data_IF_830540295735
#
_entry.id   IF_830540295735
#
_cell.length_a   1.000
_cell.length_b   1.000
_cell.length_c   1.000
_cell.angle_alpha   90.00
_cell.angle_beta   90.00
_cell.angle_gamma   90.00
#
_symmetry.space_group_name_H-M   'P 1'
#
loop_
_entity.id
_entity.type
_entity.pdbx_description
1 polymer ?
#
# COMPACT_ATOMS: atom_id res chain seq x y z
N UNK A 1 -12.99 -8.55 -0.15
CA UNK A 1 -11.61 -9.48 0.48
C UNK A 1 -10.53 -8.21 0.74
N UNK A 2 -10.18 -6.97 0.10
CA UNK A 2 -9.30 -6.22 0.68
C UNK A 2 -9.55 -5.92 2.31
N UNK A 3 -10.95 -5.45 2.07
CA UNK A 3 -11.29 -5.11 3.35
C UNK A 3 -11.00 -5.85 4.99
N UNK A 4 -11.32 -7.13 4.41
CA UNK A 4 -10.84 -8.06 5.40
C UNK A 4 -9.87 -8.49 5.63
N UNK A 5 -8.91 -8.65 4.75
CA UNK A 5 -7.70 -8.91 4.76
C UNK A 5 -6.85 -7.33 5.66
N UNK A 6 -7.14 -6.24 5.23
CA UNK A 6 -6.72 -5.41 5.77
C UNK A 6 -6.94 -4.74 7.79
N UNK A 7 -7.97 -5.42 8.11
CA UNK A 7 -8.69 -5.42 9.10
C UNK A 7 -7.54 -6.62 9.83
N UNK A 8 -7.87 -8.17 9.25
CA UNK A 8 -6.83 -8.67 9.76
C UNK A 8 -5.46 -8.67 10.11
N UNK A 9 -5.10 -7.85 9.06
CA UNK A 9 -3.40 -7.83 9.06
C UNK A 9 -3.48 -6.46 10.42
N UNK A 10 -4.34 -5.57 10.43
CA UNK A 10 -4.13 -4.40 11.84
C UNK A 10 -4.19 -4.91 12.93
N UNK A 11 -5.50 -5.90 13.08
CA UNK A 11 -5.62 -6.95 14.06
C UNK A 11 -4.44 -8.17 14.78
N UNK A 12 -3.76 -8.39 13.78
CA UNK A 12 -2.79 -9.22 14.09
C UNK A 12 -2.00 -8.37 14.55
N UNK A 13 -1.56 -7.56 13.87
CA UNK A 13 -0.29 -6.23 13.96
C UNK A 13 -0.85 -5.72 15.74
N UNK A 14 -1.49 -5.20 16.06
CA UNK A 14 -2.32 -5.08 16.97
C UNK A 14 -2.03 -6.05 18.42
N UNK A 15 -2.62 -7.21 18.10
CA UNK A 15 -2.44 -8.65 18.93
C UNK A 15 -0.96 -8.68 19.23
N UNK A 16 0.12 -8.79 18.74
CA UNK A 16 1.44 -8.90 18.85
C UNK A 16 2.39 -7.50 19.39
N UNK A 17 1.56 -6.79 19.38
CA UNK A 17 2.22 -5.61 20.16
C UNK A 17 3.09 -5.13 19.45
N UNK A 18 3.45 -5.13 18.30
CA UNK A 18 4.62 -4.54 17.56
C UNK A 18 4.53 -3.21 17.56
N UNK A 19 3.59 -2.42 17.92
CA UNK A 19 3.85 -0.82 18.78
C UNK A 19 4.94 -0.50 19.83
N UNK A 20 5.19 -1.65 20.38
CA UNK A 20 5.55 -1.95 22.15
C UNK A 20 7.96 -1.55 21.71
N UNK A 21 7.85 -1.07 20.65
CA UNK A 21 9.35 -1.67 19.96
C UNK A 21 9.86 -0.42 21.16
N UNK A 22 11.22 -0.98 21.97
CA UNK A 22 12.02 -0.13 22.76
C UNK A 22 12.25 1.26 22.37
N UNK A 23 12.37 1.62 20.85
CA UNK A 23 13.07 2.58 20.23
C UNK A 23 12.15 4.03 19.67
N UNK A 24 10.47 3.77 20.03
CA UNK A 24 9.36 4.32 19.66
C UNK A 24 9.61 5.41 20.62
N UNK A 25 9.34 6.79 20.47
CA UNK A 25 8.93 7.91 21.50
C UNK A 25 7.40 7.64 21.51
N UNK A 26 7.18 8.11 23.02
CA UNK A 26 5.74 8.15 23.67
C UNK A 26 4.91 9.06 22.98
N UNK A 27 5.36 9.94 21.76
CA UNK A 27 4.63 10.77 21.19
C UNK A 27 4.42 9.75 20.17
N UNK A 28 5.22 9.56 19.16
CA UNK A 28 5.66 8.51 18.09
C UNK A 28 4.45 7.25 18.36
N UNK A 29 4.28 6.34 19.28
CA UNK A 29 3.85 5.22 19.53
C UNK A 29 2.13 5.72 19.58
N UNK A 30 1.75 6.82 20.11
CA UNK A 30 0.63 7.17 20.22
C UNK A 30 0.16 7.38 18.32
N UNK A 31 1.19 7.93 17.79
CA UNK A 31 0.44 8.71 16.52
C UNK A 31 0.61 7.22 15.68
N UNK A 32 1.58 6.31 15.48
CA UNK A 32 1.48 5.03 15.15
C UNK A 32 0.29 3.76 15.62
N UNK A 33 -0.21 4.25 16.71
CA UNK A 33 -1.22 3.03 17.24
C UNK A 33 -2.99 3.99 16.57
N UNK A 34 -3.29 4.95 16.48
CA UNK A 34 -3.86 5.73 15.60
C UNK A 34 -3.93 5.42 14.28
N UNK A 35 -3.02 5.32 13.66
CA UNK A 35 -2.61 5.05 12.08
C UNK A 35 -3.33 3.33 11.99
N UNK A 36 -2.74 2.43 12.92
CA UNK A 36 -2.97 1.09 12.93
C UNK A 36 -4.59 1.15 13.14
N UNK A 37 -5.42 1.71 14.55
CA UNK A 37 -6.66 1.45 14.60
C UNK A 37 -7.37 1.92 12.88
N UNK A 38 -7.20 2.70 12.66
CA UNK A 38 -7.85 3.53 11.22
C UNK A 38 -7.41 2.79 10.11
N UNK A 39 -6.33 1.81 9.64
CA UNK A 39 -5.74 1.34 8.74
C UNK A 39 -6.38 1.35 7.63
N UNK A 40 -7.19 0.04 7.75
CA UNK A 40 -8.26 -0.55 7.02
C UNK A 40 -9.11 0.95 5.76
N UNK A 41 -9.76 1.77 6.23
CA UNK A 41 -10.05 3.23 5.92
C UNK A 41 -9.16 3.95 5.22
N UNK A 42 -7.86 3.77 5.46
CA UNK A 42 -6.98 4.07 4.70
C UNK A 42 -6.28 3.37 3.21
N UNK A 43 -6.43 2.24 3.56
CA UNK A 43 -6.51 0.97 2.59
C UNK A 43 -7.41 1.33 1.91
N UNK A 44 -8.47 1.31 2.13
CA UNK A 44 -9.63 1.29 1.09
C UNK A 44 -9.72 2.87 0.43
N UNK A 45 -9.46 3.84 1.34
CA UNK A 45 -9.25 5.18 0.06
C UNK A 45 -8.15 5.05 -0.45
N UNK A 46 -7.13 4.68 -0.20
CA UNK A 46 -5.94 4.83 -1.49
C UNK A 46 -6.16 4.16 -2.49
N UNK A 47 -6.97 2.31 -2.92
CA UNK A 47 -7.57 1.96 -4.02
C UNK A 47 -8.46 2.86 -4.86
N UNK A 48 -9.19 3.87 -4.69
CA UNK A 48 -9.77 4.61 -5.92
C UNK A 48 -8.32 5.45 -6.63
N UNK A 49 -6.96 5.76 -6.11
CA UNK A 49 -6.52 6.76 -6.29
C UNK A 49 -5.49 5.93 -7.44
N UNK A 50 -4.93 5.17 -6.55
CA UNK A 50 -4.23 4.36 -7.51
C UNK A 50 -4.90 3.39 -8.67
N UNK A 51 -6.52 3.63 -8.57
CA UNK A 51 -7.14 3.05 -9.60
C UNK A 51 -7.15 3.73 -10.42
N UNK A 52 -7.18 5.17 -10.15
CA UNK A 52 -7.64 6.26 -11.33
C UNK A 52 -5.79 6.42 -11.71
N UNK A 53 -4.50 6.47 -11.06
CA UNK A 53 -3.73 6.43 -11.83
C UNK A 53 -3.18 5.63 -12.52
N UNK A 54 -3.34 4.13 -12.48
CA UNK A 54 -2.86 3.28 -12.75
C UNK A 54 -4.56 3.79 -14.61
N UNK A 55 -5.60 3.33 -14.34
CA UNK A 55 -6.12 3.81 -15.38
C UNK A 55 -5.95 5.01 -16.20
N UNK A 56 -5.36 6.14 -15.94
CA UNK A 56 -4.42 7.17 -16.62
C UNK A 56 -3.70 6.50 -17.43
N UNK A 57 -2.64 5.88 -17.33
CA UNK A 57 -1.43 5.33 -17.48
C UNK A 57 -1.33 4.40 -18.25
N UNK A 58 -2.64 2.97 -18.44
CA UNK A 58 -2.82 1.82 -18.86
C UNK A 58 -4.24 2.15 -19.72
N UNK A 59 -4.77 3.09 -19.69
CA UNK A 59 -6.35 3.46 -20.70
C UNK A 59 -6.56 3.45 -22.10
N UNK A 60 -5.07 3.41 -22.62
CA UNK A 60 -4.31 3.41 -23.93
C UNK A 60 -4.29 1.71 -24.61
N UNK A 61 -4.79 0.61 -23.86
CA UNK A 61 -4.23 -0.54 -23.43
C UNK A 61 -5.70 -1.63 -24.29
N UNK A 62 -6.73 -1.06 -24.02
CA UNK A 62 -7.91 -1.72 -24.57
C UNK A 62 -8.90 -1.66 -23.54
N UNK A 63 -8.28 -1.87 -21.74
CA UNK A 63 -9.47 -1.69 -21.59
C UNK A 63 -10.36 -0.43 -20.74
N UNK A 64 -11.42 -0.26 -21.23
CA UNK A 64 -12.83 0.46 -21.25
C UNK A 64 -13.34 1.11 -19.96
N UNK A 65 -12.95 0.69 -18.66
CA UNK A 65 -14.05 0.95 -17.59
C UNK A 65 -13.26 0.98 -16.51
N UNK A 66 -13.17 2.52 -15.67
CA UNK A 66 -12.72 2.79 -14.61
C UNK A 66 -12.83 1.73 -13.15
N UNK A 67 -14.13 1.16 -13.10
CA UNK A 67 -14.48 0.17 -12.96
C UNK A 67 -13.66 -1.41 -12.77
N UNK A 68 -13.09 -1.64 -13.83
CA UNK A 68 -12.10 -2.95 -13.68
C UNK A 68 -10.70 -2.58 -13.24
N UNK A 69 -10.09 -1.23 -13.31
CA UNK A 69 -8.82 -0.95 -12.41
C UNK A 69 -9.18 -0.70 -11.05
N UNK A 70 -10.55 -0.59 -10.66
CA UNK A 70 -10.70 -0.39 -9.12
C UNK A 70 -10.33 -1.85 -8.36
N UNK A 71 -11.11 -2.73 -9.42
CA UNK A 71 -11.24 -4.06 -8.95
C UNK A 71 -9.55 -4.59 -9.14
N UNK A 72 -8.73 -4.51 -10.24
CA UNK A 72 -7.63 -4.90 -10.17
C UNK A 72 -7.01 -4.06 -9.05
N UNK A 73 -6.68 -3.00 -8.94
CA UNK A 73 -5.94 -2.55 -7.70
C UNK A 73 -6.38 -2.96 -6.29
N UNK A 74 -7.76 -3.08 -6.26
CA UNK A 74 -8.06 -3.91 -5.14
C UNK A 74 -7.08 -5.30 -4.84
N UNK A 75 -7.36 -6.22 -5.80
CA UNK A 75 -6.64 -7.72 -6.41
C UNK A 75 -5.23 -7.40 -5.69
N UNK A 76 -4.51 -6.10 -6.17
CA UNK A 76 -3.19 -5.93 -5.80
C UNK A 76 -2.74 -5.63 -4.72
N UNK A 77 -3.56 -4.89 -4.19
CA UNK A 77 -3.49 -4.72 -2.48
C UNK A 77 -3.52 -5.87 -1.32
N UNK A 78 -4.95 -6.48 -2.34
CA UNK A 78 -5.01 -8.42 -1.21
C UNK A 78 -4.17 -8.75 -1.74
N UNK A 79 -3.00 -8.84 -2.39
CA UNK A 79 -2.49 -10.24 -2.69
C UNK A 79 -1.38 -8.98 -1.39
N UNK A 80 -0.66 -7.90 -2.07
CA UNK A 80 0.47 -7.77 -1.03
C UNK A 80 0.24 -7.74 0.33
N UNK A 81 -0.48 -7.28 1.26
CA UNK A 81 -1.32 -7.68 2.10
C UNK A 81 -1.59 -9.02 2.63
N UNK A 82 -1.62 -10.36 1.71
CA UNK A 82 -1.46 -11.64 2.42
C UNK A 82 0.29 -12.27 2.39
N UNK A 83 1.03 -11.47 1.84
CA UNK A 83 2.46 -11.59 2.07
C UNK A 83 2.88 -10.26 3.15
N UNK A 84 2.08 -9.64 3.26
CA UNK A 84 2.59 -8.64 4.57
C UNK A 84 1.78 -9.64 6.19
N UNK A 85 0.94 -10.54 5.84
CA UNK A 85 0.32 -11.19 7.08
C UNK A 85 1.31 -12.41 7.18
N UNK A 86 1.66 -13.07 5.65
CA UNK A 86 2.58 -13.88 6.04
C UNK A 86 3.80 -13.75 6.88
N UNK A 87 4.51 -12.48 6.73
CA UNK A 87 5.82 -12.44 6.61
C UNK A 87 5.98 -11.18 8.75
N UNK A 88 4.47 -11.00 9.22
CA UNK A 88 4.15 -10.79 10.52
C UNK A 88 4.63 -11.15 11.62
N UNK A 89 4.53 -12.76 11.79
CA UNK A 89 5.13 -14.11 12.39
C UNK A 89 6.58 -13.72 12.56
N UNK A 90 7.47 -13.78 11.61
CA UNK A 90 8.75 -13.40 11.63
C UNK A 90 9.14 -12.12 12.49
N UNK A 91 8.86 -10.69 11.83
CA UNK A 91 8.46 -9.70 13.06
C UNK A 91 8.50 -9.91 13.89
N UNK A 92 7.63 -10.49 14.56
CA UNK A 92 7.32 -10.89 15.91
C UNK A 92 8.54 -11.22 17.04
N UNK A 93 9.23 -12.71 16.20
CA UNK A 93 9.92 -13.36 16.66
C UNK A 93 11.57 -12.53 16.33
N UNK A 94 11.62 -11.42 15.62
CA UNK A 94 12.94 -11.51 15.10
C UNK A 94 12.44 -9.21 15.61
N UNK A 95 12.64 -9.07 16.86
CA UNK A 95 12.45 -7.68 17.31
C UNK A 95 13.28 -6.70 17.30
N UNK A 96 14.38 -6.85 16.79
CA UNK A 96 15.15 -6.01 16.38
C UNK A 96 15.58 -4.89 14.98
N UNK A 97 15.83 -3.86 15.30
CA UNK A 97 15.29 -2.94 14.39
C UNK A 97 15.74 -3.10 13.28
N UNK A 98 17.23 -3.56 13.09
CA UNK A 98 17.85 -3.75 11.65
C UNK A 98 17.34 -5.06 11.22
N UNK A 99 16.87 -5.77 11.79
CA UNK A 99 16.36 -7.09 10.84
C UNK A 99 14.78 -7.12 10.60
N UNK A 100 14.23 -5.79 11.63
CA UNK A 100 12.61 -5.15 10.97
C UNK A 100 12.78 -4.57 10.04
N UNK A 101 14.29 -3.55 9.89
CA UNK A 101 14.60 -2.81 8.29
C UNK A 101 14.68 -3.62 7.01
N UNK A 102 15.21 -3.95 7.30
CA UNK A 102 15.75 -5.61 6.33
C UNK A 102 14.18 -6.00 5.71
N UNK A 103 13.57 -6.79 6.93
CA UNK A 103 12.29 -7.03 6.13
C UNK A 103 11.56 -5.97 5.78
N UNK A 104 11.38 -5.02 6.29
CA UNK A 104 10.38 -4.12 5.44
C UNK A 104 11.15 -4.08 4.23
N UNK A 105 12.55 -3.75 3.75
CA UNK A 105 12.69 -3.61 2.53
C UNK A 105 12.63 -4.82 1.55
N UNK A 106 12.85 -6.08 2.24
CA UNK A 106 12.23 -7.38 1.68
C UNK A 106 10.79 -7.48 0.86
N UNK A 107 10.12 -6.90 1.76
CA UNK A 107 8.16 -6.94 1.73
C UNK A 107 8.12 -5.73 0.42
N UNK A 108 8.96 -4.51 0.50
CA UNK A 108 8.67 -3.48 -0.77
C UNK A 108 9.29 -3.86 -1.79
N UNK A 109 10.30 -4.56 -1.61
CA UNK A 109 10.70 -5.47 -3.07
C UNK A 109 10.05 -6.08 -3.53
N UNK A 110 9.50 -7.37 -2.65
CA UNK A 110 8.54 -7.97 -2.95
C UNK A 110 7.28 -7.56 -3.52
N UNK A 111 6.72 -6.89 -2.78
CA UNK A 111 5.64 -5.50 -3.43
C UNK A 111 5.65 -5.59 -4.83
N UNK A 112 6.58 -4.68 -5.26
CA UNK A 112 7.22 -3.94 -6.87
C UNK A 112 7.05 -5.51 -7.65
N UNK A 113 7.68 -6.47 -7.19
CA UNK A 113 7.68 -7.68 -8.28
C UNK A 113 6.44 -8.39 -8.63
N UNK A 114 5.36 -8.38 -7.43
CA UNK A 114 4.22 -8.82 -7.50
C UNK A 114 3.13 -7.76 -8.23
N UNK A 115 3.36 -6.68 -8.37
CA UNK A 115 2.24 -5.20 -9.11
C UNK A 115 3.25 -5.62 -10.56
N UNK A 116 4.64 -5.88 -10.66
CA UNK A 116 5.03 -5.98 -11.80
C UNK A 116 4.19 -7.53 -12.51
N UNK A 117 4.22 -8.38 -12.10
CA UNK A 117 4.05 -9.70 -12.35
C UNK A 117 2.31 -9.72 -12.33
N UNK A 118 1.79 -9.19 -12.22
CA UNK A 118 0.08 -8.66 -12.03
C UNK A 118 0.25 -7.90 -13.03
N UNK A 119 0.50 -6.74 -13.25
CA UNK A 119 0.58 -6.12 -14.20
C UNK A 119 0.66 -6.46 -15.49
N UNK A 120 2.17 -7.47 -15.87
CA UNK A 120 2.34 -7.93 -17.01
C UNK A 120 1.45 -9.03 -17.07
N UNK A 121 0.69 -10.15 -16.00
CA UNK A 121 -0.61 -11.21 -16.86
C UNK A 121 -1.83 -10.68 -16.75
N UNK A 122 -2.23 -9.41 -16.45
CA UNK A 122 -3.15 -8.78 -16.91
C UNK A 122 -2.99 -8.05 -18.25
N UNK A 123 -1.89 -7.15 -18.39
CA UNK A 123 -1.41 -6.28 -19.66
C UNK A 123 -0.63 -7.35 -20.47
N UNK A 124 -0.87 -8.61 -21.23
CA UNK A 124 -0.51 -9.72 -21.71
C UNK A 124 0.06 -8.92 -23.24
N UNK A 125 -0.49 -8.10 -24.32
CA UNK A 125 -0.32 -7.73 -24.78
C UNK A 125 0.85 -6.23 -25.21
N UNK A 126 1.40 -6.10 -23.61
CA UNK A 126 2.47 -5.13 -23.90
C UNK A 126 4.00 -5.93 -23.29
N UNK A 127 4.55 -5.61 -23.94
CA UNK A 127 6.07 -5.80 -23.96
C UNK A 127 6.17 -5.58 -22.22
N UNK A 128 7.53 -6.68 -21.16
CA UNK A 128 7.48 -5.99 -19.73
C UNK A 128 8.43 -4.55 -19.65
N UNK A 129 8.97 -4.45 -20.73
CA UNK A 129 9.76 -2.98 -20.51
C UNK A 129 8.14 -1.96 -20.53
N UNK A 130 7.78 -2.24 -21.14
CA UNK A 130 5.95 -1.34 -20.75
C UNK A 130 5.46 -1.20 -19.90
N UNK A 131 5.49 -2.29 -19.48
CA UNK A 131 4.61 -2.82 -18.53
C UNK A 131 5.50 -2.09 -17.06
N UNK A 132 6.77 -2.16 -16.73
CA UNK A 132 7.60 -1.55 -15.83
C UNK A 132 8.07 0.07 -15.92
N UNK A 133 7.61 0.44 -17.33
CA UNK A 133 7.82 1.77 -17.37
C UNK A 133 6.38 2.44 -16.63
N UNK A 134 5.24 2.12 -17.62
CA UNK A 134 3.69 2.01 -17.12
C UNK A 134 3.48 2.14 -15.89
N UNK A 135 4.14 1.15 -15.12
CA UNK A 135 3.52 0.47 -13.46
C UNK A 135 4.60 1.85 -12.96
N UNK A 136 5.62 1.81 -13.31
CA UNK A 136 6.44 3.07 -12.36
C UNK A 136 6.09 4.30 -12.45
N UNK A 137 5.77 4.49 -13.73
CA UNK A 137 5.11 6.16 -13.91
C UNK A 137 3.53 6.08 -13.60
N UNK A 138 2.57 5.07 -13.17
CA UNK A 138 1.46 4.77 -11.97
C UNK A 138 2.18 5.44 -10.62
N UNK A 139 2.92 4.78 -10.48
CA UNK A 139 3.68 4.84 -8.82
C UNK A 139 4.03 6.44 -8.65
N UNK A 140 4.56 6.79 -9.32
CA UNK A 140 5.06 8.39 -9.70
C UNK A 140 4.04 9.05 -9.50
N UNK A 141 2.84 8.86 -10.16
CA UNK A 141 1.39 9.76 -10.55
C UNK A 141 0.58 9.58 -9.50
N UNK A 142 0.82 8.36 -8.37
CA UNK A 142 0.31 7.98 -7.02
C UNK A 142 0.75 8.95 -6.10
N UNK A 143 2.28 9.02 -6.01
CA UNK A 143 2.59 9.67 -5.13
C UNK A 143 2.46 11.49 -5.12
N UNK A 144 2.52 12.02 -6.01
CA UNK A 144 2.09 13.14 -6.93
C UNK A 144 1.14 13.52 -6.27
N UNK A 145 -0.32 12.85 -6.79
CA UNK A 145 -1.72 13.12 -5.90
C UNK A 145 -2.03 12.68 -4.96
N UNK A 146 -1.23 11.79 -4.07
CA UNK A 146 -1.42 11.54 -2.32
C UNK A 146 -0.39 12.90 -1.88
N UNK A 147 0.63 13.68 -2.33
CA UNK A 147 1.13 14.36 -1.76
C UNK A 147 0.30 16.03 -1.99
N UNK A 148 -0.35 15.86 -3.01
CA UNK A 148 -1.60 17.27 -3.18
C UNK A 148 -2.46 16.94 -2.19
N UNK A 149 -3.36 15.99 -1.69
CA UNK A 149 -4.26 15.30 -1.25
C UNK A 149 -3.90 15.66 0.10
N UNK A 150 -2.62 15.38 0.55
CA UNK A 150 -2.45 15.48 2.17
C UNK A 150 -2.38 17.41 2.60
N UNK A 151 -1.15 17.77 1.16
CA UNK A 151 -1.22 19.47 1.90
C UNK A 151 -2.76 19.86 1.80
N UNK A 152 -3.35 19.39 0.94
CA UNK A 152 -5.15 19.92 0.47
C UNK A 152 -5.90 19.34 2.21
N UNK A 153 -5.53 18.66 2.54
CA UNK A 153 -6.26 18.55 3.83
C UNK A 153 -5.14 19.19 5.02
N UNK A 154 -4.11 19.26 4.35
CA UNK A 154 -4.01 20.14 5.75
C UNK A 154 -3.90 21.82 5.83
N UNK A 155 -3.80 22.18 4.40
CA UNK A 155 -4.58 23.53 4.19
C UNK A 155 -6.27 23.67 4.93
N UNK A 156 -6.64 22.74 4.79
CA UNK A 156 -8.23 22.50 4.90
C UNK A 156 -8.29 22.54 6.68
N UNK A 157 -7.68 21.69 7.16
CA UNK A 157 -8.39 21.37 8.69
C UNK A 157 -6.73 21.88 9.79
N UNK A 158 -5.72 22.21 9.13
CA UNK A 158 -4.98 23.11 9.52
C UNK A 158 -4.56 24.22 9.74
N UNK A 159 -5.48 25.29 9.06
CA UNK A 159 -5.29 26.60 9.39
C UNK A 159 -6.67 26.84 10.57
N UNK A 160 -7.34 26.11 10.86
CA UNK A 160 -8.17 25.74 12.19
C UNK A 160 -7.44 26.04 13.78
N UNK A 161 -5.97 26.39 13.68
CA UNK A 161 -5.55 26.09 14.93
C UNK A 161 -4.32 27.62 15.16
#
# INVERSE_FOLDING_TARGET
MVIVLATIYAMIYHLLNLNDRPTLDQSSELIVEKVFEHYYWFVVATIPIYALTTFIMFKKTGYNFFFEFIIFEAFKTSQSLVVHILFLPVLYFFKDRSVFNTISHLLLVLDFILILWINKQFFKNLSLSQVLIKSLASYLMYLILSLILIVIIIILFGLDR
#
